data_IF_828955981522
#
_entry.id   IF_828955981522
#
_cell.length_a   1.000
_cell.length_b   1.000
_cell.length_c   1.000
_cell.angle_alpha   90.00
_cell.angle_beta   90.00
_cell.angle_gamma   90.00
#
_symmetry.space_group_name_H-M   'P 1'
#
loop_
_entity.id
_entity.type
_entity.pdbx_description
1 polymer ?
#
# COMPACT_ATOMS: atom_id res chain seq x y z
N UNK A 1 4.07 -9.93 11.27
CA UNK A 1 5.41 -9.80 10.74
C UNK A 1 6.63 -9.54 11.76
N UNK A 2 5.72 -7.92 12.47
CA UNK A 2 6.46 -6.94 12.99
C UNK A 2 5.91 -6.66 14.52
N UNK A 3 5.99 -7.75 15.24
CA UNK A 3 6.05 -7.90 16.57
C UNK A 3 6.83 -7.81 17.62
N UNK A 4 8.40 -7.69 16.81
CA UNK A 4 9.43 -7.55 17.51
C UNK A 4 10.09 -5.76 17.14
N UNK A 5 9.63 -5.04 16.80
CA UNK A 5 9.71 -3.92 15.97
C UNK A 5 8.64 -2.61 17.38
N UNK A 6 10.05 -2.01 17.77
CA UNK A 6 8.52 -0.71 18.60
C UNK A 6 8.41 0.19 17.51
N UNK A 7 7.05 0.97 18.18
CA UNK A 7 5.92 1.89 17.48
C UNK A 7 6.78 2.60 16.73
N UNK A 8 7.85 3.35 16.95
CA UNK A 8 8.69 4.17 16.00
C UNK A 8 9.77 3.68 14.94
N UNK A 9 10.03 2.50 14.87
CA UNK A 9 10.33 1.50 14.22
C UNK A 9 9.57 1.34 13.31
N UNK A 10 8.25 1.04 13.40
CA UNK A 10 7.16 0.13 12.61
C UNK A 10 6.91 1.22 11.52
N UNK A 11 6.50 2.81 12.45
CA UNK A 11 6.60 4.09 11.38
C UNK A 11 7.28 4.13 10.60
N UNK A 12 9.00 4.20 10.88
CA UNK A 12 10.11 4.25 9.77
C UNK A 12 9.81 3.59 8.89
N UNK A 13 9.78 2.49 8.72
CA UNK A 13 9.71 1.09 8.05
C UNK A 13 8.10 1.90 7.33
N UNK A 14 6.92 1.63 7.79
CA UNK A 14 6.04 1.89 6.70
C UNK A 14 6.61 3.42 6.40
N UNK A 15 6.94 4.65 6.58
CA UNK A 15 7.64 5.74 5.81
C UNK A 15 8.39 5.14 4.74
N UNK A 16 9.15 4.11 4.90
CA UNK A 16 10.23 3.62 3.68
C UNK A 16 9.40 3.01 2.64
N UNK A 17 8.78 1.82 3.00
CA UNK A 17 8.02 1.29 2.63
C UNK A 17 6.63 1.98 1.05
N UNK A 18 6.23 3.12 2.00
CA UNK A 18 5.35 4.17 1.48
C UNK A 18 5.80 5.23 0.16
N UNK A 19 7.53 4.98 0.41
CA UNK A 19 8.63 6.13 -0.62
C UNK A 19 8.56 5.40 -1.27
N UNK A 20 8.92 3.54 -1.15
CA UNK A 20 8.77 2.74 -2.50
C UNK A 20 8.25 3.79 -4.02
N UNK A 21 6.92 3.44 -3.51
CA UNK A 21 5.53 3.46 -4.22
C UNK A 21 5.59 5.51 -4.58
N UNK A 22 5.86 6.25 -3.72
CA UNK A 22 5.52 7.68 -4.03
C UNK A 22 6.90 8.32 -5.08
N UNK A 23 8.05 7.30 -5.30
CA UNK A 23 9.28 7.77 -5.73
C UNK A 23 9.14 6.91 -7.24
N UNK A 24 7.75 6.52 -7.58
CA UNK A 24 7.60 6.07 -8.91
C UNK A 24 8.65 4.96 -9.79
N UNK A 25 9.50 4.67 -8.90
CA UNK A 25 10.97 3.89 -9.35
C UNK A 25 10.27 1.95 -9.81
N UNK A 26 9.32 1.93 -9.65
CA UNK A 26 8.56 0.65 -9.82
C UNK A 26 8.56 -0.15 -9.15
N UNK A 27 9.37 -0.20 -7.51
CA UNK A 27 9.29 -1.12 -7.06
C UNK A 27 8.42 -1.79 -6.58
N UNK A 28 8.19 -3.21 -6.10
CA UNK A 28 6.97 -3.90 -5.93
C UNK A 28 5.76 -3.90 -6.68
N UNK A 29 6.17 -3.22 -8.12
CA UNK A 29 4.93 -3.47 -8.88
C UNK A 29 5.54 -4.57 -10.29
N UNK A 30 4.63 -4.97 -10.77
CA UNK A 30 4.60 -5.68 -12.23
C UNK A 30 5.06 -5.38 -12.89
N UNK A 31 6.30 -5.61 -13.52
CA UNK A 31 7.33 -4.82 -14.51
C UNK A 31 7.34 -3.44 -14.36
N UNK A 32 7.30 -3.28 -13.16
CA UNK A 32 7.50 -1.90 -12.19
C UNK A 32 6.45 -0.80 -12.88
N UNK A 33 5.29 -1.45 -13.45
CA UNK A 33 4.44 -0.36 -13.58
C UNK A 33 2.99 -0.90 -12.79
N UNK A 34 2.47 0.31 -12.38
CA UNK A 34 1.16 0.72 -11.07
C UNK A 34 0.26 0.78 -12.05
N UNK A 35 0.03 1.13 -13.37
CA UNK A 35 -1.52 1.07 -14.29
C UNK A 35 -1.51 -0.29 -14.77
N UNK A 36 -0.73 -1.31 -14.26
CA UNK A 36 -1.04 -2.64 -14.54
C UNK A 36 -2.28 -2.78 -14.51
N UNK A 37 -2.93 -3.56 -15.48
CA UNK A 37 -4.91 -4.25 -15.47
C UNK A 37 -5.22 -4.49 -13.50
N UNK A 38 -4.03 -5.48 -13.31
CA UNK A 38 -4.10 -6.08 -12.05
C UNK A 38 -4.36 -5.02 -10.75
N UNK A 39 -3.65 -3.90 -10.28
CA UNK A 39 -4.17 -2.79 -9.94
C UNK A 39 -5.37 -1.99 -10.47
N UNK A 40 -5.36 -1.28 -11.97
CA UNK A 40 -6.38 -0.82 -11.63
C UNK A 40 -7.93 -1.69 -11.33
N UNK A 41 -7.86 -3.02 -11.65
CA UNK A 41 -9.09 -3.58 -11.03
C UNK A 41 -9.53 -3.70 -9.47
N UNK A 42 -8.01 -3.72 -8.45
CA UNK A 42 -8.02 -4.11 -7.53
C UNK A 42 -8.34 -2.44 -6.99
N UNK A 43 -7.97 -1.54 -7.65
CA UNK A 43 -8.53 0.34 -7.70
C UNK A 43 -9.89 0.14 -7.23
N UNK A 44 -10.62 -0.59 -8.19
CA UNK A 44 -12.57 -0.70 -8.61
C UNK A 44 -12.69 -1.95 -7.07
N UNK A 45 -12.27 -2.53 -6.56
CA UNK A 45 -12.28 -3.31 -5.22
C UNK A 45 -12.87 -4.94 -6.12
N UNK A 46 -12.15 -5.24 -7.03
CA UNK A 46 -12.26 -6.66 -8.13
C UNK A 46 -10.99 -7.40 -7.19
N UNK A 47 -11.37 -8.18 -6.68
CA UNK A 47 -10.05 -9.51 -6.61
C UNK A 47 -9.66 -10.42 -7.73
N UNK A 48 -8.56 -9.29 -7.84
CA UNK A 48 -8.16 -9.74 -9.57
C UNK A 48 -7.52 -11.64 -9.31
N UNK A 49 -7.77 -12.54 -10.64
CA UNK A 49 -7.49 -13.75 -10.42
C UNK A 49 -6.07 -13.83 -10.09
N UNK A 50 -6.09 -14.82 -8.99
CA UNK A 50 -4.81 -15.23 -8.41
C UNK A 50 -3.91 -16.10 -9.37
N UNK A 51 -4.36 -16.97 -9.78
CA UNK A 51 -3.73 -17.70 -10.72
C UNK A 51 -2.99 -16.84 -11.94
N UNK A 52 -3.91 -16.31 -12.56
CA UNK A 52 -3.56 -15.02 -14.30
C UNK A 52 -2.66 -13.92 -13.74
N UNK A 53 -2.44 -13.31 -12.28
CA UNK A 53 -2.09 -12.10 -11.94
C UNK A 53 -0.26 -12.76 -11.03
N UNK A 54 0.89 -12.22 -11.29
CA UNK A 54 1.77 -12.74 -10.13
C UNK A 54 1.90 -11.79 -9.16
N UNK A 55 1.73 -10.67 -9.29
CA UNK A 55 0.89 -9.33 -8.24
C UNK A 55 -0.42 -9.62 -7.77
N UNK A 56 -1.17 -10.22 -7.87
CA UNK A 56 -2.62 -10.91 -7.26
C UNK A 56 -2.10 -10.47 -5.58
N UNK A 57 -2.91 -9.96 -4.71
CA UNK A 57 -2.77 -9.01 -3.35
C UNK A 57 -2.36 -10.49 -2.24
N UNK A 58 -2.06 -11.70 -2.44
CA UNK A 58 -1.58 -12.71 -2.02
C UNK A 58 0.35 -12.88 -2.24
N UNK A 59 0.59 -12.30 -3.36
CA UNK A 59 2.01 -12.25 -3.82
C UNK A 59 2.68 -10.83 -4.01
N UNK A 60 2.23 -10.29 -3.77
CA UNK A 60 2.39 -8.95 -4.01
C UNK A 60 3.07 -8.47 -2.46
N UNK A 61 4.46 -8.38 -2.67
CA UNK A 61 5.07 -8.48 -1.37
C UNK A 61 5.15 -7.26 -0.42
N UNK A 62 5.01 -6.01 -1.20
CA UNK A 62 5.01 -4.40 -0.56
C UNK A 62 3.88 -4.16 -0.36
N UNK A 63 2.54 -4.91 -1.13
CA UNK A 63 1.21 -4.85 -0.25
C UNK A 63 0.75 -5.37 1.18
N UNK A 64 1.68 -7.25 0.81
CA UNK A 64 1.83 -7.69 1.99
C UNK A 64 2.51 -7.16 3.38
N UNK A 65 3.64 -6.53 3.20
CA UNK A 65 4.38 -5.73 4.21
C UNK A 65 3.50 -4.70 4.54
N UNK A 66 2.93 -3.26 3.99
CA UNK A 66 2.68 -2.55 4.24
C UNK A 66 0.94 -2.48 4.68
N UNK A 67 0.18 -3.73 4.34
CA UNK A 67 -0.77 -3.72 5.04
C UNK A 67 -0.95 -4.55 6.40
N UNK A 68 -0.05 -5.42 6.52
CA UNK A 68 0.62 -5.93 8.00
C UNK A 68 1.07 -5.08 8.67
N UNK A 69 1.95 -4.12 8.30
CA UNK A 69 2.41 -2.88 9.05
C UNK A 69 1.10 -2.09 9.83
N UNK A 70 0.55 -1.48 8.63
CA UNK A 70 -0.72 -1.10 9.00
C UNK A 70 -1.85 -1.30 9.94
N UNK A 71 -2.02 -2.68 10.08
CA UNK A 71 -2.92 -3.39 11.11
C UNK A 71 -2.25 -3.34 12.32
N UNK A 72 -0.64 -3.52 12.46
CA UNK A 72 -0.03 -3.36 14.11
C UNK A 72 -0.03 -1.71 14.09
N UNK A 73 0.22 -0.90 13.50
CA UNK A 73 -0.21 0.62 13.63
C UNK A 73 -1.25 1.48 13.62
N UNK A 74 -2.08 0.66 13.52
CA UNK A 74 -3.83 0.56 13.98
C UNK A 74 -3.75 0.04 15.66
N UNK A 75 -3.38 -0.98 15.72
CA UNK A 75 -3.09 -1.55 17.07
C UNK A 75 -3.06 -0.43 17.80
N UNK A 76 -1.60 0.22 17.69
CA UNK A 76 -0.94 1.03 18.63
C UNK A 76 -1.36 2.83 18.27
N UNK A 77 -2.88 2.55 17.72
CA UNK A 77 -3.11 3.93 17.98
C UNK A 77 -3.29 4.72 16.92
N UNK A 78 -2.02 4.44 15.75
CA UNK A 78 -1.93 5.42 14.49
C UNK A 78 -2.77 6.79 14.26
N UNK A 79 -4.05 6.38 13.96
CA UNK A 79 -5.43 6.81 13.49
C UNK A 79 -5.45 8.17 14.09
N UNK A 80 -5.61 7.73 16.03
CA UNK A 80 -5.76 8.77 17.20
C UNK A 80 -4.64 9.89 17.06
N UNK A 81 -3.70 9.95 16.67
CA UNK A 81 -2.26 10.81 16.52
C UNK A 81 -2.58 11.79 15.24
N UNK A 82 -3.62 11.36 14.32
CA UNK A 82 -3.93 12.85 13.18
C UNK A 82 -2.38 13.07 12.45
N UNK A 83 -1.67 12.12 12.21
CA UNK A 83 -0.53 12.25 11.00
C UNK A 83 -0.59 12.59 9.56
N UNK A 84 -0.25 13.70 9.15
CA UNK A 84 -0.67 14.05 7.61
C UNK A 84 -0.12 12.93 6.79
N UNK A 85 0.95 12.14 7.17
CA UNK A 85 1.74 11.14 5.87
C UNK A 85 1.01 9.79 6.46
N UNK A 86 0.25 9.85 6.80
CA UNK A 86 -0.38 8.49 7.52
C UNK A 86 -1.73 7.95 6.24
N UNK A 87 -1.92 6.76 5.50
CA UNK A 87 -2.52 6.01 4.62
C UNK A 87 -3.00 4.75 5.08
N UNK A 88 -3.92 4.53 4.87
CA UNK A 88 -4.01 3.11 5.54
C UNK A 88 -4.03 2.31 3.88
N UNK A 89 -3.27 1.21 3.94
CA UNK A 89 -2.85 0.13 3.24
C UNK A 89 -3.40 -1.37 3.62
N UNK A 90 -4.25 -1.43 4.30
CA UNK A 90 -4.84 -2.37 5.22
C UNK A 90 -5.95 -3.33 4.40
N UNK A 91 -6.31 -2.37 3.40
CA UNK A 91 -7.02 -3.36 2.12
C UNK A 91 -6.35 -2.80 0.34
N UNK A 92 -6.70 -4.00 -0.52
CA UNK A 92 -6.03 -4.35 -1.47
C UNK A 92 -6.12 -2.99 -2.18
N UNK A 93 -7.50 -3.10 -2.08
CA UNK A 93 -7.80 -1.64 -2.85
C UNK A 93 -7.50 -0.16 -2.36
N UNK A 94 -6.80 0.04 -1.37
CA UNK A 94 -6.87 1.56 -0.99
C UNK A 94 -4.92 1.29 -1.35
N UNK A 95 -4.50 0.12 -1.28
CA UNK A 95 -3.01 -0.05 -2.04
C UNK A 95 -3.25 0.45 -3.47
N UNK A 96 -4.02 -0.47 -4.33
CA UNK A 96 -4.11 -0.10 -5.63
C UNK A 96 -4.42 1.74 -6.30
N UNK A 97 -5.62 2.40 -5.00
CA UNK A 97 -5.97 3.46 -5.49
C UNK A 97 -4.72 4.43 -4.82
N UNK A 98 -3.95 4.21 -4.22
CA UNK A 98 -2.79 5.31 -3.82
C UNK A 98 -1.68 4.89 -4.76
N UNK A 99 -1.63 3.76 -5.33
CA UNK A 99 -0.59 3.34 -6.34
C UNK A 99 -0.52 4.16 -7.84
N UNK A 100 -1.90 3.97 -8.48
CA UNK A 100 -2.40 4.77 -9.18
C UNK A 100 -2.53 5.96 -9.18
N UNK A 101 -3.08 7.07 -7.84
CA UNK A 101 -2.98 8.40 -7.93
C UNK A 101 -1.48 9.12 -7.70
N UNK A 102 -0.70 8.15 -7.59
CA UNK A 102 0.80 8.95 -7.58
C UNK A 102 1.07 8.67 -9.02
N UNK A 103 0.90 7.95 -9.77
CA UNK A 103 1.66 7.20 -11.45
C UNK A 103 0.77 8.47 -11.85
N UNK A 104 0.10 8.74 -11.73
CA UNK A 104 -0.57 9.73 -12.39
C UNK A 104 -0.24 11.07 -11.91
N UNK A 105 0.28 10.94 -10.74
CA UNK A 105 0.99 12.58 -10.29
C UNK A 105 -0.54 13.26 -9.64
N UNK A 106 -1.27 12.39 -9.12
CA UNK A 106 -2.86 13.30 -8.12
C UNK A 106 -2.29 13.11 -7.07
N UNK A 107 -2.90 13.49 -5.82
CA UNK A 107 -3.16 13.40 -4.33
C UNK A 107 -3.78 12.03 -4.10
N UNK A 108 -2.85 10.95 -3.27
CA UNK A 108 -3.87 9.72 -3.13
C UNK A 108 -4.88 10.28 -2.06
N UNK A 109 -4.84 11.11 -1.23
CA UNK A 109 -5.79 11.30 -0.57
C UNK A 109 -7.36 11.88 -0.98
N UNK A 110 -7.12 11.87 -2.64
CA UNK A 110 -8.24 12.43 -2.99
C UNK A 110 -9.26 10.75 -3.43
N UNK A 111 -8.66 9.57 -3.09
CA UNK A 111 -9.40 8.44 -3.10
C UNK A 111 -9.72 7.64 -2.02
N UNK A 112 -9.40 7.83 -0.97
CA UNK A 112 -9.38 6.80 0.41
C UNK A 112 -11.13 7.58 0.64
N UNK A 113 -11.89 7.85 -0.20
CA UNK A 113 -13.15 7.93 0.69
C UNK A 113 -13.75 6.68 0.13
#
# INVERSE_FOLDING_TARGET
>A
MFSQLTFSQQQLLYLGLKALIESKAGFGFIKGNPAHPVYLEGSEGKDPDQSEYPDSPSKNTLYIMLSELCRHLKEGGIEEMGYTWWYDFSTWQNFCKFALAVSQGKNPKEFSS
#
